data_IF_997169903297
#
_entry.id   IF_997169903297
#
_cell.length_a   1.000
_cell.length_b   1.000
_cell.length_c   1.000
_cell.angle_alpha   90.00
_cell.angle_beta   90.00
_cell.angle_gamma   90.00
#
_symmetry.space_group_name_H-M   'P 1'
#
loop_
_entity.id
_entity.type
_entity.pdbx_description
1 polymer ?
#
# COMPACT_ATOMS: atom_id res chain seq x y z
N UNK A 1 22.46 -4.28 -9.77
CA UNK A 1 22.61 -5.00 -11.08
C UNK A 1 23.74 -5.24 -11.15
N UNK A 2 24.61 -4.27 -10.72
CA UNK A 2 26.17 -4.41 -11.06
C UNK A 2 26.78 -5.62 -10.47
N UNK A 3 26.37 -5.66 -9.27
CA UNK A 3 26.52 -7.55 -8.28
C UNK A 3 26.61 -8.58 -9.30
N UNK A 4 25.05 -8.70 -9.56
CA UNK A 4 24.58 -10.12 -10.28
C UNK A 4 25.08 -9.90 -11.99
N UNK A 5 26.24 -8.83 -12.18
CA UNK A 5 26.89 -9.28 -13.46
C UNK A 5 28.43 -9.64 -13.20
N UNK A 6 28.73 -9.24 -11.82
CA UNK A 6 30.17 -9.49 -11.50
C UNK A 6 30.13 -11.12 -11.65
N UNK A 7 29.09 -11.50 -10.26
CA UNK A 7 28.99 -12.52 -9.54
C UNK A 7 28.32 -13.46 -10.68
N UNK A 8 27.86 -13.19 -12.16
CA UNK A 8 27.81 -14.28 -12.89
C UNK A 8 26.58 -14.96 -12.49
N UNK A 9 25.54 -14.96 -11.84
CA UNK A 9 24.72 -15.77 -10.67
C UNK A 9 23.51 -14.29 -10.36
N UNK A 10 21.67 -14.48 -10.35
CA UNK A 10 21.34 -14.00 -9.28
C UNK A 10 20.59 -15.08 -8.11
N UNK A 11 21.31 -14.58 -6.71
CA UNK A 11 21.61 -15.25 -5.86
C UNK A 11 19.90 -15.47 -5.00
N UNK A 12 19.37 -14.47 -5.14
CA UNK A 12 17.91 -14.60 -4.53
C UNK A 12 16.97 -15.21 -5.97
N UNK A 13 16.06 -16.58 -6.09
CA UNK A 13 15.26 -17.28 -6.95
C UNK A 13 14.15 -16.22 -7.45
N UNK A 14 13.20 -16.29 -9.01
CA UNK A 14 12.51 -15.88 -9.49
C UNK A 14 11.46 -16.46 -8.36
N UNK A 15 10.72 -15.99 -8.26
CA UNK A 15 8.97 -16.55 -7.76
C UNK A 15 8.19 -16.76 -8.63
N UNK A 16 7.18 -17.60 -8.87
CA UNK A 16 6.25 -18.01 -10.00
C UNK A 16 5.27 -18.66 -9.54
N UNK A 17 4.25 -18.06 -10.03
CA UNK A 17 2.81 -19.41 -9.49
C UNK A 17 2.38 -19.40 -11.12
N UNK A 18 1.21 -20.10 -11.28
CA UNK A 18 0.94 -20.42 -12.64
C UNK A 18 1.62 -20.11 -13.68
N UNK A 19 3.04 -20.10 -13.91
CA UNK A 19 3.46 -19.12 -15.00
C UNK A 19 3.59 -17.91 -14.68
N UNK A 20 3.59 -17.29 -14.44
CA UNK A 20 3.61 -15.80 -13.51
C UNK A 20 4.75 -15.59 -12.62
N UNK A 21 5.51 -14.41 -13.19
CA UNK A 21 6.05 -14.13 -12.16
C UNK A 21 5.56 -13.50 -10.60
N UNK A 22 5.70 -13.75 -9.64
CA UNK A 22 5.18 -12.98 -8.39
C UNK A 22 5.88 -12.33 -7.40
N UNK A 23 7.75 -12.66 -7.78
CA UNK A 23 8.42 -12.05 -6.96
C UNK A 23 9.83 -11.77 -8.17
N UNK A 24 10.70 -11.01 -8.42
CA UNK A 24 11.89 -10.93 -9.19
C UNK A 24 11.81 -10.00 -10.47
N UNK A 25 10.67 -9.75 -10.88
CA UNK A 25 10.80 -8.95 -12.15
C UNK A 25 11.76 -7.99 -12.39
N UNK A 26 12.59 -7.13 -11.48
CA UNK A 26 13.83 -6.47 -11.81
C UNK A 26 14.94 -7.72 -12.08
N UNK A 27 14.87 -8.63 -11.13
CA UNK A 27 16.17 -9.88 -11.77
C UNK A 27 15.80 -10.55 -12.93
N UNK A 28 14.65 -10.87 -13.38
CA UNK A 28 14.14 -10.80 -14.73
C UNK A 28 14.45 -10.34 -15.96
N UNK A 29 14.30 -9.06 -15.37
CA UNK A 29 14.67 -8.32 -16.93
C UNK A 29 16.40 -8.30 -17.19
N UNK A 30 17.15 -8.41 -15.91
CA UNK A 30 18.40 -8.31 -15.96
C UNK A 30 18.97 -9.85 -16.85
N UNK A 31 18.56 -11.09 -15.97
CA UNK A 31 18.45 -12.08 -17.12
C UNK A 31 17.67 -12.42 -18.32
N UNK A 32 16.90 -11.13 -18.84
CA UNK A 32 16.61 -11.61 -19.97
C UNK A 32 17.81 -10.44 -20.69
N UNK A 33 18.42 -9.27 -20.31
CA UNK A 33 19.44 -8.57 -21.04
C UNK A 33 20.67 -9.41 -21.21
N UNK A 34 20.81 -10.73 -19.85
CA UNK A 34 22.43 -10.93 -19.93
C UNK A 34 21.96 -12.69 -19.86
N UNK A 35 21.48 -13.26 -20.83
CA UNK A 35 21.06 -14.89 -20.90
C UNK A 35 22.81 -15.77 -20.12
N UNK A 36 23.69 -15.42 -19.83
CA UNK A 36 24.84 -15.93 -19.57
C UNK A 36 24.82 -16.35 -17.98
N UNK A 37 23.76 -15.17 -17.31
CA UNK A 37 23.71 -15.27 -15.50
C UNK A 37 23.04 -16.10 -15.01
N UNK A 38 23.66 -17.12 -14.79
CA UNK A 38 22.56 -18.36 -13.99
C UNK A 38 21.24 -17.84 -13.00
N UNK A 39 20.64 -18.52 -12.66
CA UNK A 39 19.46 -18.13 -12.01
C UNK A 39 18.87 -19.28 -11.30
N UNK A 40 17.73 -19.03 -10.62
CA UNK A 40 16.94 -20.06 -9.72
C UNK A 40 15.41 -19.58 -9.80
N UNK A 41 14.70 -20.95 -10.02
CA UNK A 41 13.17 -20.51 -10.27
C UNK A 41 12.93 -20.93 -9.33
N UNK A 42 11.79 -20.51 -8.16
CA UNK A 42 10.71 -21.38 -7.32
C UNK A 42 9.35 -20.67 -7.44
N UNK A 43 8.73 -22.16 -7.81
CA UNK A 43 7.49 -22.26 -7.76
C UNK A 43 6.84 -21.90 -6.53
N UNK A 44 5.97 -21.19 -6.43
CA UNK A 44 5.12 -21.03 -4.76
C UNK A 44 3.85 -21.52 -5.43
N UNK A 45 3.09 -21.94 -4.34
CA UNK A 45 1.96 -22.16 -4.65
C UNK A 45 0.72 -21.46 -3.92
N UNK A 46 -0.24 -20.80 -4.74
CA UNK A 46 -1.28 -20.02 -3.59
C UNK A 46 -2.71 -20.37 -3.69
N UNK A 47 -3.37 -20.75 -2.84
CA UNK A 47 -4.85 -21.32 -3.11
C UNK A 47 -5.69 -20.65 -4.32
N UNK A 48 -5.46 -19.28 -4.39
CA UNK A 48 -6.31 -18.05 -5.14
C UNK A 48 -5.28 -16.74 -5.64
N UNK A 49 -5.58 -16.20 -6.25
CA UNK A 49 -5.59 -14.56 -7.17
C UNK A 49 -5.28 -14.12 -6.06
N UNK A 50 -6.36 -13.89 -4.89
CA UNK A 50 -6.23 -12.80 -4.19
C UNK A 50 -5.00 -13.03 -3.09
N UNK A 51 -4.67 -14.53 -2.10
CA UNK A 51 -3.89 -15.14 -1.30
C UNK A 51 -2.39 -14.83 -1.86
N UNK A 52 -2.28 -14.91 -3.45
CA UNK A 52 -0.81 -14.21 -4.17
C UNK A 52 -1.20 -12.86 -3.92
N UNK A 53 -1.83 -12.16 -4.39
CA UNK A 53 -1.56 -10.47 -4.31
C UNK A 53 -1.88 -10.04 -2.99
N UNK A 54 -2.12 -10.64 -1.41
CA UNK A 54 -1.92 -10.33 -0.47
C UNK A 54 -0.48 -10.55 -0.03
N UNK A 55 -0.01 -11.75 -0.19
CA UNK A 55 1.93 -12.27 -0.05
C UNK A 55 2.51 -11.19 -0.95
N UNK A 56 2.38 -10.91 -2.11
CA UNK A 56 3.04 -9.55 -2.93
C UNK A 56 3.07 -8.57 -2.03
N UNK A 57 2.11 -8.09 -1.82
CA UNK A 57 1.87 -6.65 -1.32
C UNK A 57 2.38 -7.09 0.51
N UNK A 58 2.55 -8.15 0.93
CA UNK A 58 3.21 -8.05 2.64
C UNK A 58 4.97 -8.16 2.16
N UNK A 59 5.15 -8.91 0.76
CA UNK A 59 6.81 -8.56 0.83
C UNK A 59 6.87 -7.41 0.12
N UNK A 60 6.34 -6.56 -0.10
CA UNK A 60 6.50 -5.34 -1.05
C UNK A 60 7.02 -4.24 0.28
N UNK A 61 5.96 -4.59 1.13
CA UNK A 61 5.92 -3.60 2.60
C UNK A 61 7.09 -3.98 4.00
N UNK A 62 7.88 -5.07 3.02
CA UNK A 62 9.28 -5.28 3.73
C UNK A 62 9.94 -4.52 3.17
N UNK A 63 10.12 -3.79 1.75
CA UNK A 63 11.20 -3.01 1.41
C UNK A 63 11.47 -1.79 1.98
N UNK A 64 12.73 -1.24 2.04
CA UNK A 64 13.22 -0.10 3.29
C UNK A 64 12.73 1.34 2.46
N UNK A 65 12.46 1.09 0.99
CA UNK A 65 12.56 2.63 0.06
C UNK A 65 11.17 2.70 -0.50
N UNK A 66 10.00 2.67 0.43
CA UNK A 66 8.95 2.77 0.09
C UNK A 66 8.90 4.26 0.39
N UNK A 67 7.62 4.88 -0.29
CA UNK A 67 7.39 6.15 0.08
C UNK A 67 6.09 5.85 0.97
N UNK A 68 5.50 7.11 1.76
CA UNK A 68 4.04 6.99 2.44
C UNK A 68 3.02 6.34 1.81
N UNK A 69 2.67 7.08 0.19
CA UNK A 69 1.95 6.70 -0.47
C UNK A 69 1.61 5.40 -1.06
N UNK A 70 2.75 4.63 -1.64
CA UNK A 70 3.49 3.21 -1.63
C UNK A 70 2.91 2.17 -0.66
N UNK A 71 3.44 2.82 0.35
CA UNK A 71 3.07 2.11 1.60
C UNK A 71 1.77 2.10 1.84
N UNK A 72 0.69 3.09 1.84
CA UNK A 72 -0.43 2.98 2.06
C UNK A 72 -1.42 2.47 0.91
N UNK A 73 -0.88 2.06 -0.06
CA UNK A 73 -1.51 1.72 -1.18
C UNK A 73 -1.35 0.42 -1.07
N UNK A 74 -0.19 -0.44 -0.56
CA UNK A 74 -0.27 -2.13 -0.77
C UNK A 74 -1.20 -2.59 0.67
N UNK A 75 -0.92 -1.46 1.76
CA UNK A 75 -1.67 -1.72 3.00
C UNK A 75 -3.09 -2.02 2.73
N UNK A 76 -3.50 -1.04 1.25
CA UNK A 76 -5.22 -0.74 1.08
C UNK A 76 -5.29 -2.18 0.12
N UNK A 77 -4.31 -2.74 -0.42
CA UNK A 77 -4.36 -3.81 -1.60
C UNK A 77 -4.23 -4.76 -1.29
N UNK A 78 -3.52 -5.10 0.07
CA UNK A 78 -3.49 -6.17 0.92
C UNK A 78 -4.80 -6.58 1.59
N UNK A 79 -4.73 -5.50 2.14
CA UNK A 79 -6.01 -5.68 3.02
C UNK A 79 -7.82 -5.96 2.25
N UNK A 80 -7.51 -5.37 1.15
CA UNK A 80 -8.86 -5.92 0.04
C UNK A 80 -8.83 -7.05 -0.38
N UNK A 81 -7.25 -7.73 -0.93
CA UNK A 81 -7.28 -9.25 -1.20
C UNK A 81 -7.41 -9.91 -0.38
N UNK A 82 -6.98 -9.67 1.18
CA UNK A 82 -7.49 -10.58 2.44
C UNK A 82 -8.60 -11.10 2.40
N UNK A 83 -9.95 -9.64 2.60
CA UNK A 83 -11.42 -9.69 2.32
C UNK A 83 -12.16 -10.79 1.57
N UNK A 84 -11.35 -10.74 0.21
CA UNK A 84 -11.68 -11.23 -0.93
C UNK A 84 -11.24 -12.85 -0.92
N UNK A 85 -10.26 -12.92 -0.08
CA UNK A 85 -10.01 -14.39 -0.14
C UNK A 85 -10.96 -14.72 1.06
N UNK A 86 -11.10 -14.66 2.56
CA UNK A 86 -11.93 -14.82 3.13
C UNK A 86 -12.97 -15.15 2.83
N UNK A 87 -13.77 -14.16 2.06
CA UNK A 87 -15.21 -14.05 1.55
C UNK A 87 -15.52 -15.68 1.01
N UNK A 88 -14.39 -16.13 0.25
CA UNK A 88 -14.60 -16.98 -0.92
C UNK A 88 -14.57 -18.29 0.20
N UNK A 89 -13.98 -18.69 1.64
CA UNK A 89 -14.16 -19.79 2.43
C UNK A 89 -15.42 -19.87 2.77
N UNK A 90 -16.19 -19.12 2.33
CA UNK A 90 -18.40 -19.35 2.61
C UNK A 90 -17.99 -18.01 3.89
N UNK A 91 -19.46 -18.02 3.55
CA UNK A 91 -20.59 -17.30 4.71
C UNK A 91 -19.98 -18.33 6.08
N UNK A 92 -20.11 -17.33 7.60
CA UNK A 92 -20.44 -18.14 8.91
C UNK A 92 -21.81 -18.90 8.85
N UNK A 93 -22.53 -18.66 8.11
CA UNK A 93 -24.06 -19.23 8.02
C UNK A 93 -23.80 -20.82 7.06
N UNK A 94 -22.83 -20.81 6.24
CA UNK A 94 -22.63 -22.15 5.68
C UNK A 94 -21.71 -23.14 5.96
N UNK A 95 -21.09 -22.85 6.59
CA UNK A 95 -20.08 -23.72 7.53
C UNK A 95 -21.42 -24.33 8.52
N UNK A 96 -22.59 -23.72 9.24
CA UNK A 96 -23.40 -24.59 9.95
C UNK A 96 -24.16 -25.59 9.66
N UNK A 97 -24.30 -26.08 8.46
CA UNK A 97 -25.03 -27.03 7.56
C UNK A 97 -24.40 -28.12 7.79
N UNK A 98 -22.77 -28.69 7.75
CA UNK A 98 -22.62 -29.56 7.87
C UNK A 98 -22.09 -30.62 9.48
N UNK A 99 -22.24 -29.35 11.00
CA UNK A 99 -21.84 -30.33 11.97
C UNK A 99 -22.91 -29.56 12.76
N UNK A 100 -23.48 -31.01 13.22
CA UNK A 100 -24.61 -31.12 14.52
C UNK A 100 -24.14 -30.26 15.48
N UNK A 101 -24.59 -29.96 16.13
CA UNK A 101 -24.78 -29.29 17.86
C UNK A 101 -23.62 -29.97 18.46
N UNK A 102 -22.02 -28.97 18.61
CA UNK A 102 -21.43 -29.61 19.67
C UNK A 102 -21.31 -27.97 20.64
N UNK A 103 -21.32 -28.56 21.75
CA UNK A 103 -21.69 -27.58 22.84
C UNK A 103 -20.27 -27.39 22.98
N UNK A 104 -20.68 -25.72 23.41
CA UNK A 104 -19.01 -24.55 24.14
C UNK A 104 -17.60 -25.34 24.36
N UNK A 105 -17.44 -24.25 22.77
CA UNK A 105 -15.81 -24.30 23.61
C UNK A 105 -15.43 -22.77 23.16
N UNK A 106 -14.50 -22.45 23.88
CA UNK A 106 -13.99 -21.34 24.23
C UNK A 106 -14.19 -20.27 22.79
N UNK A 107 -14.73 -19.42 22.53
CA UNK A 107 -14.76 -18.85 20.89
C UNK A 107 -13.41 -17.46 21.07
N UNK A 108 -12.62 -18.14 20.74
CA UNK A 108 -11.15 -17.36 20.66
C UNK A 108 -11.76 -16.92 19.04
N UNK A 109 -12.60 -15.40 19.50
CA UNK A 109 -12.50 -14.50 18.63
C UNK A 109 -11.65 -13.97 17.54
N UNK A 110 -11.85 -14.85 16.15
CA UNK A 110 -10.41 -15.12 15.23
C UNK A 110 -10.49 -13.37 15.07
N UNK A 111 -9.06 -13.09 14.90
CA UNK A 111 -8.64 -11.85 14.81
C UNK A 111 -8.78 -11.00 14.02
N UNK A 112 -10.08 -10.27 13.39
CA UNK A 112 -10.62 -9.71 12.14
C UNK A 112 -8.72 -9.13 11.65
N UNK A 113 -9.49 -9.50 10.39
CA UNK A 113 -8.27 -9.06 8.92
C UNK A 113 -7.90 -7.23 9.29
N UNK A 114 -8.63 -6.75 9.51
CA UNK A 114 -8.16 -5.32 9.53
C UNK A 114 -7.11 -5.14 11.11
N UNK A 115 -7.54 -5.85 11.74
CA UNK A 115 -6.66 -5.54 13.38
C UNK A 115 -5.55 -6.13 13.17
N UNK A 116 -5.42 -7.66 12.53
CA UNK A 116 -4.24 -8.25 12.13
C UNK A 116 -3.20 -7.42 11.34
N UNK A 117 -3.35 -6.67 10.24
CA UNK A 117 -2.73 -5.87 9.27
C UNK A 117 -2.56 -4.89 10.66
N UNK A 118 -2.92 -4.27 11.11
CA UNK A 118 -3.18 -3.06 11.88
C UNK A 118 -1.68 -3.08 12.79
N UNK A 119 -2.33 -4.14 13.35
CA UNK A 119 -1.11 -5.15 14.39
C UNK A 119 0.78 -4.94 13.97
N UNK A 120 0.43 -5.73 12.60
CA UNK A 120 1.91 -5.41 12.10
C UNK A 120 2.24 -4.89 11.06
N UNK A 121 1.72 -3.89 10.95
CA UNK A 121 1.95 -2.74 10.54
C UNK A 121 2.04 -1.49 11.18
N UNK A 122 1.76 -1.62 13.00
CA UNK A 122 1.97 -0.77 14.03
C UNK A 122 1.40 0.75 13.57
N UNK A 123 -0.52 0.20 12.91
CA UNK A 123 -0.91 1.66 12.78
C UNK A 123 -2.24 1.33 13.19
N UNK A 124 -3.64 2.09 13.04
CA UNK A 124 -4.88 1.78 13.63
C UNK A 124 -5.34 1.27 12.74
N UNK A 125 -6.74 0.56 13.17
CA UNK A 125 -7.36 -0.34 12.16
C UNK A 125 -8.17 0.82 11.33
N UNK A 126 -8.41 1.66 11.61
CA UNK A 126 -8.89 3.03 10.97
C UNK A 126 -7.73 3.63 9.83
N UNK A 127 -6.97 3.24 9.86
CA UNK A 127 -5.62 3.66 8.60
C UNK A 127 -5.72 2.44 8.03
N UNK A 128 -6.10 1.31 8.36
CA UNK A 128 -6.13 0.14 7.50
C UNK A 128 -7.40 0.37 5.99
N UNK A 129 -8.40 0.83 6.60
CA UNK A 129 -9.58 1.17 5.86
C UNK A 129 -9.72 2.32 5.40
N UNK A 130 -8.89 3.33 6.05
CA UNK A 130 -8.97 4.27 5.02
C UNK A 130 -7.70 4.46 4.01
N UNK A 131 -6.60 3.14 4.11
CA UNK A 131 -5.71 2.62 2.95
C UNK A 131 -6.33 1.93 1.94
N UNK A 132 -7.62 1.39 2.52
CA UNK A 132 -8.40 0.23 0.93
C UNK A 132 -8.27 1.08 0.47
N UNK A 133 -9.84 2.51 0.66
CA UNK A 133 -10.41 3.73 -0.01
C UNK A 133 -9.15 3.87 -0.84
N UNK A 134 -8.31 4.26 -0.22
CA UNK A 134 -7.32 5.23 -1.17
C UNK A 134 -6.76 4.04 -1.68
N UNK A 135 -6.77 3.21 -1.84
CA UNK A 135 -6.05 2.19 -2.91
C UNK A 135 -7.09 2.02 -3.86
N UNK A 136 -8.54 2.15 -3.65
CA UNK A 136 -9.73 1.73 -4.75
C UNK A 136 -9.60 2.91 -5.50
N UNK A 137 -9.75 4.28 -5.06
CA UNK A 137 -9.14 5.53 -5.35
C UNK A 137 -8.79 5.69 -6.66
N UNK A 138 -7.30 4.90 -6.33
CA UNK A 138 -5.88 5.08 -6.91
C UNK A 138 -6.21 4.25 -8.54
N UNK A 139 -6.39 3.09 -8.08
CA UNK A 139 -7.05 1.84 -9.22
C UNK A 139 -8.24 2.76 -10.03
N UNK A 140 -9.51 3.36 -9.63
CA UNK A 140 -10.41 4.09 -10.37
C UNK A 140 -9.57 5.23 -11.32
N UNK A 141 -8.62 6.02 -10.69
CA UNK A 141 -7.81 6.80 -11.21
C UNK A 141 -7.32 6.51 -12.86
N UNK A 142 -6.01 5.79 -12.18
CA UNK A 142 -5.66 4.72 -13.28
C UNK A 142 -6.34 3.56 -14.27
N UNK A 143 -7.45 3.62 -14.29
CA UNK A 143 -8.42 3.06 -15.45
C UNK A 143 -8.87 4.12 -16.12
N UNK A 144 -8.99 5.18 -15.98
CA UNK A 144 -9.02 6.32 -16.18
C UNK A 144 -8.74 7.36 -17.37
N UNK A 145 -7.14 7.41 -16.30
CA UNK A 145 -6.06 8.23 -16.93
C UNK A 145 -4.68 7.46 -16.79
N UNK A 146 -4.40 6.36 -17.60
CA UNK A 146 -3.23 5.77 -17.66
C UNK A 146 -1.90 6.24 -17.17
N UNK A 147 -1.45 5.68 -16.05
CA UNK A 147 -0.20 6.92 -15.45
C UNK A 147 -0.05 7.23 -14.61
N UNK A 148 -1.27 7.78 -13.85
CA UNK A 148 -1.50 8.70 -12.82
C UNK A 148 -1.44 7.81 -11.60
N UNK A 149 -1.59 6.43 -11.46
CA UNK A 149 -1.13 5.50 -10.40
C UNK A 149 0.31 5.84 -10.00
N UNK A 150 1.28 6.01 -11.19
CA UNK A 150 2.93 6.44 -10.93
C UNK A 150 2.75 7.39 -10.03
N UNK A 151 2.36 8.81 -10.61
CA UNK A 151 2.70 9.75 -10.31
C UNK A 151 2.08 10.28 -8.49
N UNK A 152 0.90 9.21 -8.39
CA UNK A 152 0.47 9.38 -6.82
C UNK A 152 1.18 8.69 -6.04
N UNK A 153 1.64 7.62 -6.35
CA UNK A 153 2.16 6.80 -5.37
C UNK A 153 3.82 6.97 -5.76
N UNK A 154 4.91 8.04 -6.32
CA UNK A 154 5.42 8.80 -6.21
C UNK A 154 5.28 10.08 -5.64
N UNK A 155 4.06 10.64 -5.16
CA UNK A 155 4.43 11.64 -4.52
C UNK A 155 4.68 12.84 -5.74
N UNK A 156 4.97 12.81 -6.57
CA UNK A 156 4.10 13.83 -7.82
C UNK A 156 3.71 14.63 -7.81
N UNK A 157 2.15 14.01 -7.43
CA UNK A 157 1.45 14.72 -6.87
C UNK A 157 0.73 14.51 -5.77
N UNK A 158 0.49 15.31 -4.84
CA UNK A 158 0.12 14.90 -3.00
C UNK A 158 -1.61 15.32 -3.10
N UNK A 159 -2.53 14.76 -3.90
CA UNK A 159 -3.86 15.50 -3.24
C UNK A 159 -4.40 14.95 -2.03
N UNK A 160 -5.52 15.32 -1.54
CA UNK A 160 -5.71 14.44 -0.06
C UNK A 160 -6.00 12.90 -0.49
N UNK A 161 -6.11 12.28 0.92
CA UNK A 161 -6.27 11.05 0.57
C UNK A 161 -8.21 11.11 0.26
N UNK A 162 -9.11 11.89 1.09
CA UNK A 162 -10.23 12.25 0.82
C UNK A 162 -10.87 11.87 -0.89
N UNK A 163 -9.72 12.72 -1.33
CA UNK A 163 -10.29 12.74 -2.99
C UNK A 163 -9.80 11.86 -3.42
N UNK A 164 -8.65 11.52 -3.35
CA UNK A 164 -8.48 10.41 -4.34
C UNK A 164 -9.26 9.18 -3.91
N UNK A 165 -9.92 8.90 -2.60
CA UNK A 165 -10.54 8.00 -2.15
C UNK A 165 -12.41 8.16 -2.85
N UNK A 166 -12.59 9.30 -3.06
CA UNK A 166 -13.63 9.79 -3.65
C UNK A 166 -13.90 9.04 -5.03
N UNK A 167 -12.93 9.74 -5.96
CA UNK A 167 -13.16 8.74 -7.27
C UNK A 167 -13.84 7.31 -7.68
N UNK A 168 -13.33 6.36 -6.46
CA UNK A 168 -13.94 5.08 -6.45
C UNK A 168 -15.03 4.88 -6.18
N UNK A 169 -15.48 6.44 -5.52
CA UNK A 169 -17.47 6.29 -4.76
C UNK A 169 -17.97 6.92 -6.17
N UNK A 170 -17.05 8.11 -6.64
CA UNK A 170 -18.00 8.29 -7.86
C UNK A 170 -18.77 8.00 -9.22
N UNK A 171 -20.11 8.56 -9.31
CA UNK A 171 -20.46 7.44 -10.72
C UNK A 171 -19.62 7.69 -11.74
N UNK A 172 -19.49 6.96 -12.53
CA UNK A 172 -18.37 6.75 -14.12
C UNK A 172 -17.79 7.97 -14.79
N UNK A 173 -19.56 8.52 -15.12
CA UNK A 173 -19.05 10.37 -15.92
C UNK A 173 -19.02 10.90 -15.01
N UNK A 174 -18.53 10.96 -13.67
CA UNK A 174 -17.78 12.19 -13.04
C UNK A 174 -16.57 12.05 -12.77
N UNK A 175 -15.68 10.87 -12.72
CA UNK A 175 -14.89 10.56 -12.37
C UNK A 175 -13.56 10.82 -13.44
N UNK A 176 -13.89 11.52 -14.61
CA UNK A 176 -12.79 11.91 -15.33
C UNK A 176 -12.56 13.48 -14.50
N UNK A 177 -13.38 14.15 -14.31
CA UNK A 177 -13.51 15.82 -13.73
C UNK A 177 -12.39 15.61 -12.54
N UNK A 178 -12.77 14.35 -11.47
CA UNK A 178 -12.30 14.42 -10.31
C UNK A 178 -10.75 14.39 -10.34
N UNK A 179 -10.47 12.96 -11.55
CA UNK A 179 -9.02 12.98 -11.68
C UNK A 179 -8.09 13.98 -12.03
N UNK A 180 -8.94 15.24 -12.91
CA UNK A 180 -8.10 16.52 -13.46
C UNK A 180 -7.79 17.16 -12.42
N UNK A 181 -8.64 17.22 -11.31
CA UNK A 181 -8.71 17.84 -10.03
C UNK A 181 -8.16 17.59 -9.06
N UNK A 182 -7.48 16.16 -9.30
CA UNK A 182 -6.39 15.67 -8.09
C UNK A 182 -4.84 16.51 -8.97
N UNK A 183 -4.91 17.11 -10.24
CA UNK A 183 -3.25 17.76 -10.19
C UNK A 183 -3.29 19.23 -10.13
N UNK A 184 -4.37 19.70 -9.94
CA UNK A 184 -4.72 21.14 -9.18
C UNK A 184 -3.90 21.49 -7.80
N UNK A 185 -2.79 22.13 -7.41
CA UNK A 185 -2.90 22.85 -6.20
C UNK A 185 -3.93 23.27 -5.28
N UNK A 186 -3.62 22.63 -4.35
CA UNK A 186 -4.47 22.90 -3.16
C UNK A 186 -4.82 24.25 -2.91
N UNK A 187 -6.00 24.28 -3.21
CA UNK A 187 -6.72 25.96 -2.55
C UNK A 187 -6.71 25.63 -0.91
N UNK A 188 -5.59 26.38 -0.31
CA UNK A 188 -5.93 26.39 0.72
C UNK A 188 -7.31 27.08 1.42
N UNK A 189 -8.22 26.77 2.14
CA UNK A 189 -9.98 27.51 2.13
C UNK A 189 -9.31 28.49 3.17
N UNK A 190 -9.53 29.31 2.99
CA UNK A 190 -9.44 30.72 3.31
C UNK A 190 -10.01 30.38 5.37
N UNK A 191 -8.75 30.62 5.70
CA UNK A 191 -8.96 30.82 7.43
C UNK A 191 -9.96 32.00 7.36
N UNK A 192 -11.61 31.69 7.44
CA UNK A 192 -12.27 32.83 8.50
C UNK A 192 -11.53 32.98 9.36
N UNK A 193 -11.25 34.92 9.76
CA UNK A 193 -10.76 35.22 11.11
C UNK A 193 -11.91 34.88 12.04
N UNK A 194 -10.64 34.18 13.23
CA UNK A 194 -10.78 33.79 14.41
C UNK A 194 -11.44 34.80 15.22
N UNK A 195 -12.59 35.03 15.76
CA UNK A 195 -12.96 36.11 16.70
C UNK A 195 -11.87 36.25 17.87
N UNK A 196 -11.37 37.61 18.22
CA UNK A 196 -10.71 37.03 19.48
C UNK A 196 -11.52 37.54 21.03
N UNK A 197 -11.23 36.60 21.35
CA UNK A 197 -11.44 36.66 22.95
C UNK A 197 -11.12 36.20 23.88
N UNK A 198 -10.51 37.28 24.76
CA UNK A 198 -9.67 37.47 26.06
C UNK A 198 -8.41 36.14 26.63
N UNK A 199 -7.51 37.18 26.89
CA UNK A 199 -6.51 36.77 27.61
C UNK A 199 -6.60 36.24 29.33
N UNK A 200 -5.76 35.17 29.67
CA UNK A 200 -5.25 36.05 30.79
C UNK A 200 -3.52 35.31 31.10
N UNK A 201 -3.09 36.16 31.45
CA UNK A 201 -1.28 35.54 31.57
C UNK A 201 -1.08 34.72 32.77
N UNK A 202 -0.16 33.96 32.80
CA UNK A 202 0.92 33.59 33.57
C UNK A 202 1.94 32.91 33.35
N UNK A 203 3.41 33.48 33.78
CA UNK A 203 4.36 33.41 33.72
C UNK A 203 5.13 32.17 34.15
N UNK A 204 6.19 31.12 33.43
CA UNK A 204 7.54 31.17 34.15
C UNK A 204 8.15 30.60 33.13
N UNK A 205 9.56 31.56 32.99
CA UNK A 205 10.65 30.87 32.48
C UNK A 205 11.59 29.55 32.38
N UNK A 206 12.14 28.76 31.38
CA UNK A 206 13.31 29.39 31.42
C UNK A 206 14.00 28.38 30.40
N UNK A 207 15.35 28.73 29.23
CA UNK A 207 16.30 28.35 28.62
C UNK A 207 16.57 27.11 28.45
N UNK A 208 16.49 26.16 27.02
CA UNK A 208 17.71 26.64 26.39
C UNK A 208 18.51 26.12 25.26
N UNK A 209 18.91 26.71 24.12
CA UNK A 209 19.64 26.73 23.31
C UNK A 209 20.35 25.39 23.12
N UNK A 210 20.46 24.69 22.20
CA UNK A 210 21.55 23.83 20.73
C UNK A 210 21.03 24.04 19.68
N UNK A 211 21.86 25.10 19.08
CA UNK A 211 21.89 24.14 17.53
C UNK A 211 22.46 23.00 17.05
N UNK A 212 22.32 22.56 15.87
CA UNK A 212 23.51 22.35 14.78
C UNK A 212 22.73 21.63 13.60
N UNK A 213 22.96 22.30 12.59
CA UNK A 213 23.49 21.94 11.30
C UNK A 213 23.46 21.11 10.43
N UNK A 214 23.25 21.65 9.41
CA UNK A 214 22.93 21.11 7.89
C UNK A 214 23.87 19.88 6.84
N UNK A 215 23.22 18.25 7.47
CA UNK A 215 23.78 17.74 5.66
C UNK A 215 23.05 17.00 4.96
N UNK A 216 23.53 17.82 3.88
CA UNK A 216 23.23 17.41 2.52
C UNK A 216 23.86 15.79 1.92
N UNK A 217 22.73 15.03 1.17
CA UNK A 217 23.44 14.40 0.64
C UNK A 217 22.06 13.53 0.00
N UNK A 218 22.07 13.38 -1.74
CA UNK A 218 21.98 13.50 -2.95
C UNK A 218 20.73 11.99 -2.78
N UNK A 219 20.01 11.93 -3.82
CA UNK A 219 18.81 11.57 -4.53
C UNK A 219 19.38 9.75 -4.98
N UNK A 220 18.78 8.75 -4.69
CA UNK A 220 18.96 7.43 -5.50
C UNK A 220 17.80 7.73 -6.29
N UNK A 221 17.79 7.19 -7.71
CA UNK A 221 16.59 6.44 -8.91
C UNK A 221 15.64 5.69 -8.31
N UNK A 222 14.38 5.94 -8.85
CA UNK A 222 13.33 5.29 -8.27
C UNK A 222 13.21 4.24 -9.43
N UNK A 223 13.49 3.08 -8.47
CA UNK A 223 12.89 1.81 -9.29
C UNK A 223 11.31 1.58 -9.52
N UNK A 224 10.59 1.78 -10.49
CA UNK A 224 8.97 1.28 -11.02
C UNK A 224 8.31 -0.08 -9.94
N UNK A 225 7.54 0.04 -9.26
CA UNK A 225 6.70 -0.97 -9.18
C UNK A 225 5.42 -0.87 -10.17
N UNK A 226 5.16 -2.22 -11.45
CA UNK A 226 4.43 -2.62 -11.67
C UNK A 226 3.80 -3.55 -10.87
N UNK A 227 2.66 -3.45 -10.28
CA UNK A 227 1.38 -4.76 -10.21
C UNK A 227 0.30 -4.69 -11.24
#
# INVERSE_FOLDING_TARGET
EENSLQDGVVLNPLIVWNGCIVDGHNRFRIIQAHPEIKYTVFEKEFPDRYAAIAWICCNQLGRRNLTPQQKKYLIGQRYEAEKQAENFRGNQYTLMSESGCAQNGHNQKSERTCERIARENSISKNTVRRAEHYAKGVDAADEIEPGIKQELLSGSIKPTDTAVAAIAKADPDERPALVEQLRLPKQMPDKAPVSMSKETPDENESSSITKNEAHSESEPELSLIHI
#
